data_IF_279423330356
#
_entry.id   IF_279423330356
#
_cell.length_a   1.000
_cell.length_b   1.000
_cell.length_c   1.000
_cell.angle_alpha   90.00
_cell.angle_beta   90.00
_cell.angle_gamma   90.00
#
_symmetry.space_group_name_H-M   'P 1'
#
loop_
_entity.id
_entity.type
_entity.pdbx_description
1 polymer ?
#
# COMPACT_ATOMS: atom_id res chain seq x y z
N UNK A 1 11.05 -26.64 -28.56
CA UNK A 1 11.08 -27.85 -27.74
C UNK A 1 11.53 -27.88 -26.83
N UNK A 2 9.86 -27.70 -25.60
CA UNK A 2 9.76 -28.73 -24.55
C UNK A 2 7.87 -28.57 -23.83
N UNK A 3 8.02 -29.54 -24.09
CA UNK A 3 6.62 -30.57 -23.60
C UNK A 3 5.49 -29.69 -22.65
N UNK A 4 4.60 -29.37 -23.24
CA UNK A 4 3.26 -28.89 -22.27
C UNK A 4 2.14 -30.25 -21.95
N UNK A 5 2.42 -30.97 -21.04
CA UNK A 5 1.79 -32.15 -20.71
C UNK A 5 -0.09 -31.40 -20.85
N UNK A 6 -0.94 -32.57 -21.85
CA UNK A 6 -2.19 -32.13 -21.63
C UNK A 6 -2.75 -33.40 -21.08
N UNK A 7 -3.31 -33.35 -19.77
CA UNK A 7 -4.03 -34.60 -19.27
C UNK A 7 -5.58 -34.43 -18.94
N UNK A 8 -6.32 -35.32 -20.07
CA UNK A 8 -7.31 -35.89 -20.32
C UNK A 8 -7.66 -36.29 -19.53
N UNK A 9 -8.66 -36.36 -18.74
CA UNK A 9 -9.93 -37.38 -17.64
C UNK A 9 -11.77 -37.17 -18.02
N UNK A 10 -11.64 -38.12 -18.41
CA UNK A 10 -13.47 -38.28 -18.55
C UNK A 10 -14.61 -37.41 -18.68
N UNK A 11 -15.43 -37.81 -19.56
CA UNK A 11 -16.37 -36.79 -19.29
C UNK A 11 -17.60 -38.71 -18.55
N UNK A 12 -17.75 -38.24 -17.27
CA UNK A 12 -18.99 -38.80 -16.28
C UNK A 12 -20.20 -37.84 -16.64
N UNK A 13 -21.41 -37.90 -17.44
CA UNK A 13 -22.49 -37.54 -17.23
C UNK A 13 -23.09 -38.19 -15.85
N UNK A 14 -23.23 -36.64 -14.93
CA UNK A 14 -24.25 -36.46 -13.89
C UNK A 14 -25.22 -35.59 -14.00
N UNK A 15 -26.04 -35.90 -13.54
CA UNK A 15 -27.98 -35.07 -13.17
C UNK A 15 -27.34 -33.44 -12.88
N UNK A 16 -28.31 -32.85 -13.25
CA UNK A 16 -28.32 -31.44 -12.75
C UNK A 16 -29.82 -31.47 -11.82
N UNK A 17 -28.80 -30.72 -10.48
CA UNK A 17 -29.68 -30.63 -9.35
C UNK A 17 -29.94 -29.21 -9.22
N UNK A 18 -31.37 -28.32 -8.72
CA UNK A 18 -31.03 -27.03 -9.12
C UNK A 18 -30.36 -26.27 -7.85
N UNK A 19 -29.74 -24.97 -8.08
CA UNK A 19 -28.57 -24.72 -7.27
C UNK A 19 -28.98 -24.15 -6.14
N UNK A 20 -28.79 -24.80 -5.00
CA UNK A 20 -29.14 -24.10 -3.74
C UNK A 20 -28.56 -22.85 -3.68
N UNK A 21 -28.79 -22.42 -2.28
CA UNK A 21 -28.49 -20.74 -1.38
C UNK A 21 -27.10 -20.91 -1.26
N UNK A 22 -26.38 -19.68 -1.93
CA UNK A 22 -25.43 -18.93 -1.38
C UNK A 22 -25.09 -18.08 -0.08
N UNK A 23 -24.83 -18.79 0.97
CA UNK A 23 -24.64 -18.39 2.29
C UNK A 23 -24.22 -16.79 2.33
N UNK A 24 -24.61 -16.23 2.98
CA UNK A 24 -24.20 -14.69 2.86
C UNK A 24 -22.58 -14.69 3.65
N UNK A 25 -22.41 -15.56 4.50
CA UNK A 25 -20.67 -15.98 5.32
C UNK A 25 -19.88 -15.93 3.41
N UNK A 26 -20.33 -16.80 2.40
CA UNK A 26 -19.83 -16.79 1.37
C UNK A 26 -19.18 -15.24 0.21
N UNK A 27 -20.62 -14.57 0.53
CA UNK A 27 -20.29 -13.47 0.46
C UNK A 27 -19.34 -12.05 1.14
N UNK A 28 -19.62 -12.22 2.34
CA UNK A 28 -18.64 -11.55 2.96
C UNK A 28 -17.41 -12.04 2.93
N UNK A 29 -17.12 -12.96 2.96
CA UNK A 29 -15.29 -13.60 2.66
C UNK A 29 -14.92 -13.13 0.77
N UNK A 30 -15.78 -13.39 0.06
CA UNK A 30 -15.58 -12.78 -1.41
C UNK A 30 -15.05 -11.15 -1.20
N UNK A 31 -16.19 -10.23 -0.99
CA UNK A 31 -15.71 -9.35 -0.43
C UNK A 31 -14.28 -8.41 -0.01
N UNK A 32 -14.15 -9.60 1.42
CA UNK A 32 -12.78 -9.31 1.90
C UNK A 32 -11.89 -9.79 1.00
N UNK A 33 -12.07 -10.97 0.36
CA UNK A 33 -10.55 -11.02 -0.72
C UNK A 33 -10.46 -10.38 -2.03
N UNK A 34 -11.44 -9.73 -2.09
CA UNK A 34 -11.10 -8.60 -3.32
C UNK A 34 -11.12 -7.29 -2.93
N UNK A 35 -11.42 -6.88 -1.62
CA UNK A 35 -10.59 -5.89 -1.22
C UNK A 35 -9.49 -5.99 -0.53
N UNK A 36 -8.78 -7.06 -0.36
CA UNK A 36 -7.14 -7.26 -0.04
C UNK A 36 -6.92 -7.53 -1.19
N UNK A 37 -6.70 -7.56 -2.36
CA UNK A 37 -6.60 -7.63 -3.38
C UNK A 37 -6.45 -6.24 -4.07
N UNK A 38 -7.39 -5.48 -3.81
CA UNK A 38 -7.49 -4.10 -4.09
C UNK A 38 -6.09 -3.34 -3.47
N UNK A 39 -5.89 -3.72 -1.89
CA UNK A 39 -5.06 -2.61 -1.38
C UNK A 39 -3.72 -3.53 -1.81
N UNK A 40 -3.17 -5.03 -1.85
CA UNK A 40 -2.10 -5.20 -3.29
C UNK A 40 -1.70 -4.62 -3.98
N UNK A 41 -2.78 -4.19 -4.97
CA UNK A 41 -2.31 -3.73 -6.09
C UNK A 41 -2.07 -2.62 -6.03
N UNK A 42 -2.42 -1.53 -4.61
CA UNK A 42 -2.36 0.14 -4.65
C UNK A 42 -0.86 -0.23 -4.05
N UNK A 43 -0.50 -0.91 -3.14
CA UNK A 43 0.70 -0.78 -2.59
C UNK A 43 1.75 -1.16 -3.87
N UNK A 44 1.32 -2.20 -4.59
CA UNK A 44 2.37 -2.90 -6.00
C UNK A 44 2.78 -1.65 -6.69
N UNK A 45 2.01 -0.79 -6.87
CA UNK A 45 1.46 0.40 -7.37
C UNK A 45 2.75 1.64 -6.72
N UNK A 46 2.52 1.98 -5.50
CA UNK A 46 3.55 2.52 -5.23
C UNK A 46 4.84 2.23 -4.66
N UNK A 47 5.41 0.97 -5.21
CA UNK A 47 6.43 0.20 -4.99
C UNK A 47 6.93 1.18 -6.40
N UNK A 48 6.23 0.29 -7.38
CA UNK A 48 6.54 0.84 -8.62
C UNK A 48 7.05 2.16 -8.79
N UNK A 49 6.45 3.24 -8.75
CA UNK A 49 6.37 4.61 -7.92
C UNK A 49 7.90 4.69 -7.60
N UNK A 50 8.17 4.18 -6.60
CA UNK A 50 9.68 4.74 -5.55
C UNK A 50 10.51 3.89 -6.38
N UNK A 51 10.64 2.48 -6.95
CA UNK A 51 11.75 2.41 -7.90
C UNK A 51 12.18 3.17 -9.08
N UNK A 52 11.28 3.81 -9.83
CA UNK A 52 11.37 4.69 -10.69
C UNK A 52 12.09 5.84 -9.95
N UNK A 53 11.25 6.63 -8.98
CA UNK A 53 11.90 7.73 -8.67
C UNK A 53 13.65 7.36 -7.79
N UNK A 54 13.64 6.80 -7.66
CA UNK A 54 15.60 5.75 -6.90
C UNK A 54 16.23 5.87 -7.98
N UNK A 55 15.66 5.28 -9.28
CA UNK A 55 16.04 5.42 -10.16
C UNK A 55 16.79 6.85 -11.14
N UNK A 56 15.80 7.37 -11.28
CA UNK A 56 15.38 9.23 -11.47
C UNK A 56 16.61 9.72 -10.88
N UNK A 57 16.88 9.68 -9.08
CA UNK A 57 17.42 10.19 -8.32
C UNK A 57 19.26 10.15 -8.95
N UNK A 58 19.25 8.43 -9.23
CA UNK A 58 20.55 7.99 -9.50
C UNK A 58 20.86 8.39 -10.89
N UNK A 59 20.07 8.53 -11.43
CA UNK A 59 20.81 9.21 -12.77
C UNK A 59 21.08 10.36 -13.02
N UNK A 60 20.41 11.25 -11.98
CA UNK A 60 20.35 12.51 -11.96
C UNK A 60 21.85 13.23 -10.98
N UNK A 61 21.78 12.36 -10.20
CA UNK A 61 23.56 12.53 -9.40
C UNK A 61 24.76 11.72 -10.34
N UNK A 62 24.13 11.72 -11.38
CA UNK A 62 25.35 10.05 -11.76
C UNK A 62 25.83 11.64 -13.00
N UNK A 63 24.87 12.35 -13.05
CA UNK A 63 24.47 13.63 -14.63
C UNK A 63 25.33 14.69 -13.79
N UNK A 64 25.01 15.26 -12.66
CA UNK A 64 26.12 15.89 -11.37
C UNK A 64 27.26 15.71 -12.25
N UNK A 65 27.53 14.18 -11.89
CA UNK A 65 29.00 14.05 -11.51
C UNK A 65 29.88 13.93 -13.33
N UNK A 66 29.18 13.60 -14.26
CA UNK A 66 29.61 13.53 -15.52
C UNK A 66 29.79 15.32 -15.89
N UNK A 67 29.01 16.16 -15.58
CA UNK A 67 29.00 17.57 -15.86
C UNK A 67 30.38 18.25 -15.05
N UNK A 68 30.74 18.02 -13.43
CA UNK A 68 31.86 18.38 -13.08
C UNK A 68 33.00 17.63 -13.65
N UNK A 69 32.85 16.48 -13.82
CA UNK A 69 34.38 15.61 -14.75
C UNK A 69 34.37 16.65 -15.79
N UNK A 70 33.66 16.86 -16.97
CA UNK A 70 33.58 17.22 -18.00
C UNK A 70 34.25 18.80 -18.09
N UNK A 71 33.78 19.40 -16.73
CA UNK A 71 34.66 21.10 -16.37
C UNK A 71 35.65 20.88 -16.01
N UNK A 72 36.21 19.95 -15.27
CA UNK A 72 37.36 19.45 -14.43
C UNK A 72 38.26 19.05 -16.24
N UNK A 73 38.13 18.36 -17.05
CA UNK A 73 38.62 17.95 -18.19
C UNK A 73 39.09 18.93 -19.17
N UNK A 74 37.98 20.19 -19.32
CA UNK A 74 38.30 21.40 -19.57
C UNK A 74 39.53 22.27 -19.11
N UNK A 75 39.19 22.47 -17.64
CA UNK A 75 40.33 23.12 -16.93
C UNK A 75 41.55 22.72 -16.92
N UNK A 76 41.72 21.32 -16.83
CA UNK A 76 43.40 20.46 -17.70
C UNK A 76 43.37 21.13 -18.60
N UNK A 77 42.95 20.62 -19.99
CA UNK A 77 42.84 20.67 -21.17
C UNK A 77 43.74 22.27 -21.27
N UNK A 78 42.99 23.53 -20.86
CA UNK A 78 43.70 24.85 -20.76
C UNK A 78 45.01 24.77 -19.74
N UNK A 79 45.12 24.42 -18.70
CA UNK A 79 46.60 24.09 -18.28
C UNK A 79 46.99 23.65 -18.95
N UNK A 80 46.99 22.00 -20.01
CA UNK A 80 48.02 21.84 -20.47
C UNK A 80 48.63 22.48 -22.16
N UNK A 81 47.46 23.77 -22.25
CA UNK A 81 47.88 24.71 -23.42
C UNK A 81 48.57 25.80 -22.83
N UNK A 82 48.39 26.10 -21.35
CA UNK A 82 49.26 27.52 -20.98
C UNK A 82 50.79 26.95 -20.80
N UNK A 83 50.57 26.08 -20.24
CA UNK A 83 51.76 24.75 -19.68
C UNK A 83 52.72 24.73 -21.37
N UNK A 84 52.03 24.33 -22.64
CA UNK A 84 52.92 24.28 -23.53
C UNK A 84 53.42 25.58 -24.00
N UNK A 85 52.92 26.51 -24.17
CA UNK A 85 52.89 28.09 -24.49
C UNK A 85 54.40 28.16 -23.74
N UNK A 86 53.89 28.06 -22.32
CA UNK A 86 55.16 28.29 -21.44
C UNK A 86 56.93 27.74 -22.16
N UNK A 87 56.43 26.93 -21.94
CA UNK A 87 57.86 25.73 -22.87
C UNK A 87 58.10 26.27 -24.01
N UNK A 88 57.07 26.94 -24.94
CA UNK A 88 57.73 27.53 -26.43
C UNK A 88 58.35 29.36 -26.05
N UNK A 89 58.06 29.85 -25.22
CA UNK A 89 58.32 31.10 -24.80
C UNK A 89 60.16 30.38 -24.43
N UNK A 90 59.92 29.66 -23.34
CA UNK A 90 61.34 29.37 -22.98
C UNK A 90 62.68 28.49 -23.49
N UNK A 91 61.47 28.00 -24.79
CA UNK A 91 62.50 27.17 -25.86
C UNK A 91 63.99 28.56 -26.73
N UNK A 92 62.45 29.60 -27.00
CA UNK A 92 62.55 30.66 -27.86
C UNK A 92 63.78 31.20 -27.35
N UNK A 93 63.57 31.56 -25.80
CA UNK A 93 65.07 32.21 -25.10
C UNK A 93 66.05 31.54 -24.93
N UNK A 94 66.11 30.16 -24.88
CA UNK A 94 67.28 29.35 -24.94
C UNK A 94 68.04 29.39 -26.48
N UNK A 95 67.06 29.62 -27.45
CA UNK A 95 67.54 29.31 -28.81
C UNK A 95 67.92 31.15 -28.99
N UNK A 96 67.51 31.76 -28.58
CA UNK A 96 68.52 33.46 -28.78
C UNK A 96 69.38 33.38 -27.99
N UNK A 97 69.72 32.95 -26.72
CA UNK A 97 71.08 32.64 -26.05
C UNK A 97 72.06 31.97 -26.66
N UNK A 98 71.54 30.30 -27.18
CA UNK A 98 72.50 29.66 -28.10
C UNK A 98 72.92 30.55 -29.21
N UNK A 99 72.42 31.43 -29.89
CA UNK A 99 72.57 32.10 -31.13
C UNK A 99 73.85 33.51 -31.14
N UNK A 100 73.56 34.33 -30.18
CA UNK A 100 74.35 34.78 -29.10
C UNK A 100 75.84 34.44 -29.02
N UNK A 101 75.30 32.96 -28.21
CA UNK A 101 76.77 32.56 -27.81
C UNK A 101 77.55 32.40 -28.70
N UNK A 102 77.31 31.30 -29.94
CA UNK A 102 77.41 31.06 -31.16
C UNK A 102 78.20 32.60 -31.82
N UNK A 103 77.18 33.46 -32.31
CA UNK A 103 77.68 34.82 -32.41
C UNK A 103 78.89 35.26 -32.43
N UNK A 104 79.21 35.45 -31.03
CA UNK A 104 80.11 35.98 -29.98
C UNK A 104 81.50 34.74 -30.01
N UNK A 105 81.72 33.80 -30.87
CA UNK A 105 82.62 33.02 -31.37
C UNK A 105 82.42 32.28 -30.25
N UNK A 106 81.55 31.80 -29.35
CA UNK A 106 81.50 30.79 -28.25
C UNK A 106 82.46 30.83 -27.41
N UNK A 107 82.11 30.01 -26.58
CA UNK A 107 83.22 30.33 -24.72
C UNK A 107 84.35 31.00 -25.27
N UNK A 108 85.14 30.70 -26.48
CA UNK A 108 86.50 30.52 -26.81
C UNK A 108 86.91 32.58 -27.17
N UNK A 109 85.75 32.62 -27.45
CA UNK A 109 85.44 34.22 -27.79
C UNK A 109 85.49 34.74 -26.82
N UNK A 110 84.04 34.87 -25.44
CA UNK A 110 84.24 35.43 -24.95
C UNK A 110 85.12 35.43 -23.99
N UNK A 111 85.79 34.44 -23.51
CA UNK A 111 87.17 34.14 -22.71
C UNK A 111 88.09 35.07 -23.04
N UNK A 112 88.44 34.58 -24.40
CA UNK A 112 89.96 35.39 -25.26
C UNK A 112 89.41 36.75 -24.72
N UNK A 113 88.55 37.34 -25.28
CA UNK A 113 88.23 39.01 -25.18
C UNK A 113 87.96 39.12 -23.32
N UNK A 114 87.76 38.59 -22.49
CA UNK A 114 88.26 38.69 -21.07
C UNK A 114 89.25 38.66 -20.71
N UNK A 115 90.33 37.59 -21.04
CA UNK A 115 91.86 37.82 -20.95
C UNK A 115 92.57 38.80 -21.70
N UNK A 116 91.87 39.50 -22.39
CA UNK A 116 92.97 40.02 -22.79
C UNK A 116 93.41 41.80 -22.72
N UNK A 117 92.32 41.89 -21.68
CA UNK A 117 92.11 43.22 -21.21
C UNK A 117 93.21 43.96 -20.32
N UNK A 118 93.26 44.67 -19.38
CA UNK A 118 94.56 45.42 -18.82
C UNK A 118 94.35 44.55 -17.64
N UNK A 119 95.54 44.11 -16.61
CA UNK A 119 94.81 43.73 -15.44
C UNK A 119 94.18 44.18 -14.29
N UNK A 120 94.00 45.44 -14.33
CA UNK A 120 93.14 46.36 -13.69
C UNK A 120 91.81 46.22 -13.60
N UNK A 121 91.38 45.51 -15.05
CA UNK A 121 89.67 44.98 -15.78
C UNK A 121 89.27 43.96 -15.24
N UNK A 122 90.27 43.05 -14.98
CA UNK A 122 90.18 41.87 -15.02
C UNK A 122 89.14 41.00 -13.47
N UNK A 123 88.91 41.84 -12.52
CA UNK A 123 87.82 41.75 -11.77
C UNK A 123 86.22 42.20 -12.49
N UNK A 124 86.38 43.68 -13.05
CA UNK A 124 84.89 43.78 -14.04
C UNK A 124 84.47 42.81 -14.93
N UNK A 125 85.86 41.89 -15.37
CA UNK A 125 85.33 41.07 -16.37
C UNK A 125 85.00 39.99 -16.10
N UNK A 126 85.75 39.42 -14.77
CA UNK A 126 85.06 37.89 -14.10
C UNK A 126 83.82 37.84 -13.45
N UNK A 127 83.49 39.56 -12.98
CA UNK A 127 82.21 39.69 -12.25
C UNK A 127 80.95 39.86 -13.33
N UNK A 128 81.49 40.29 -14.86
CA UNK A 128 80.43 40.05 -15.88
C UNK A 128 80.35 38.84 -16.13
N UNK A 129 81.53 37.86 -16.48
CA UNK A 129 81.47 36.35 -16.69
C UNK A 129 80.75 35.48 -15.86
N UNK A 130 80.66 35.89 -14.64
CA UNK A 130 79.81 35.47 -13.50
C UNK A 130 78.70 35.99 -14.09
N UNK A 131 78.06 37.25 -13.92
CA UNK A 131 76.54 37.71 -14.57
C UNK A 131 75.93 36.77 -15.24
N UNK A 132 76.87 36.67 -16.22
CA UNK A 132 76.09 36.12 -17.89
C UNK A 132 75.93 34.67 -17.94
N UNK A 133 76.83 33.87 -16.48
CA UNK A 133 76.82 32.61 -16.73
C UNK A 133 75.62 32.10 -15.57
N UNK A 134 75.46 32.57 -14.84
CA UNK A 134 74.14 32.87 -13.72
C UNK A 134 73.13 33.07 -14.55
N UNK A 135 72.47 34.09 -15.63
CA UNK A 135 71.86 34.42 -16.36
C UNK A 135 71.05 33.01 -17.17
N UNK A 136 72.23 32.49 -17.69
CA UNK A 136 72.05 31.50 -18.29
C UNK A 136 71.75 30.15 -18.03
N UNK A 137 72.38 29.63 -16.77
CA UNK A 137 72.06 28.72 -15.84
C UNK A 137 70.41 28.95 -15.44
N UNK A 138 70.03 30.37 -15.26
CA UNK A 138 68.87 30.47 -14.81
C UNK A 138 67.61 30.23 -15.65
N UNK A 139 68.04 30.32 -16.98
CA UNK A 139 67.62 30.05 -18.08
C UNK A 139 67.12 29.01 -18.58
N UNK A 140 68.34 28.32 -18.59
CA UNK A 140 67.90 26.38 -18.52
C UNK A 140 67.32 26.24 -17.92
N UNK A 141 67.56 26.63 -15.90
CA UNK A 141 66.34 26.09 -14.79
C UNK A 141 64.70 26.37 -15.74
N UNK A 142 64.46 26.99 -15.71
CA UNK A 142 63.35 27.76 -16.57
C UNK A 142 62.87 27.01 -17.34
N UNK A 143 63.12 26.93 -18.46
CA UNK A 143 62.91 26.13 -19.75
C UNK A 143 63.22 24.18 -19.07
N UNK A 144 63.93 23.87 -18.16
CA UNK A 144 63.28 22.46 -17.67
C UNK A 144 62.31 22.53 -16.18
N UNK A 145 61.77 23.28 -15.86
CA UNK A 145 60.69 23.78 -15.26
C UNK A 145 59.39 23.47 -15.87
N UNK A 146 59.50 24.74 -16.66
CA UNK A 146 58.54 24.65 -17.58
C UNK A 146 58.23 23.22 -18.37
N UNK A 147 59.14 22.53 -18.74
CA UNK A 147 58.40 20.89 -19.09
C UNK A 147 58.57 20.17 -18.09
N UNK A 148 59.10 20.16 -17.05
CA UNK A 148 58.22 19.42 -15.81
C UNK A 148 57.14 19.65 -15.65
N UNK A 149 56.19 20.99 -15.20
CA UNK A 149 55.16 21.46 -15.62
C UNK A 149 54.01 20.63 -16.79
N UNK A 150 54.64 20.82 -17.90
CA UNK A 150 54.30 20.43 -19.31
C UNK A 150 53.39 19.38 -19.14
N UNK A 151 54.53 18.67 -18.95
CA UNK A 151 54.42 16.93 -18.08
C UNK A 151 53.35 16.54 -17.31
N UNK A 152 53.49 16.85 -16.30
CA UNK A 152 52.69 16.99 -14.81
C UNK A 152 50.82 17.75 -15.51
N UNK A 153 50.85 18.42 -16.46
CA UNK A 153 49.77 18.98 -17.07
C UNK A 153 49.06 18.26 -17.28
N UNK A 154 49.60 17.32 -18.66
CA UNK A 154 49.06 16.94 -19.32
C UNK A 154 48.88 15.31 -18.98
N UNK A 155 49.43 14.82 -17.80
CA UNK A 155 49.78 13.65 -16.82
C UNK A 155 48.18 14.16 -16.35
N UNK A 156 47.86 15.23 -15.94
CA UNK A 156 46.38 15.84 -15.10
C UNK A 156 45.57 15.58 -16.40
N UNK A 157 45.61 16.12 -17.63
CA UNK A 157 44.93 15.96 -18.86
C UNK A 157 44.56 14.71 -18.82
N UNK A 158 45.11 14.02 -18.84
CA UNK A 158 44.87 12.09 -19.26
C UNK A 158 44.11 11.66 -18.07
N UNK A 159 44.57 11.93 -16.68
CA UNK A 159 43.42 11.09 -15.80
C UNK A 159 42.14 12.11 -15.73
N UNK A 160 41.64 12.86 -15.88
CA UNK A 160 40.55 14.09 -15.99
C UNK A 160 39.65 13.48 -17.50
N UNK A 161 40.57 13.16 -18.10
CA UNK A 161 39.84 12.42 -19.68
C UNK A 161 39.01 11.09 -19.65
N UNK A 162 39.76 10.62 -18.39
CA UNK A 162 39.59 9.31 -17.99
C UNK A 162 37.93 8.90 -17.42
N UNK A 163 38.47 10.30 -16.41
CA UNK A 163 37.43 10.40 -15.43
C UNK A 163 36.14 10.88 -16.02
N UNK A 164 36.26 11.86 -16.99
CA UNK A 164 35.13 12.50 -17.98
C UNK A 164 34.84 11.11 -18.43
N UNK A 165 35.46 10.17 -19.06
CA UNK A 165 34.41 9.18 -19.87
C UNK A 165 33.73 7.88 -18.84
N UNK A 166 34.77 7.80 -17.75
CA UNK A 166 34.16 6.82 -17.15
C UNK A 166 32.33 7.55 -16.03
N UNK A 167 32.51 8.82 -15.74
CA UNK A 167 31.62 9.45 -15.58
C UNK A 167 30.02 9.30 -16.86
N UNK A 168 30.83 9.43 -17.35
CA UNK A 168 29.94 9.92 -18.78
C UNK A 168 28.94 8.23 -19.47
N UNK A 169 29.78 7.25 -19.14
CA UNK A 169 29.33 5.47 -19.26
C UNK A 169 28.46 5.63 -17.87
N UNK A 170 28.85 6.09 -16.76
CA UNK A 170 28.03 6.02 -16.08
C UNK A 170 26.79 6.52 -15.73
N UNK A 171 26.70 7.79 -16.15
CA UNK A 171 25.73 8.67 -16.43
C UNK A 171 24.48 7.75 -16.99
N UNK A 172 25.23 7.52 -18.56
CA UNK A 172 24.58 6.84 -19.85
C UNK A 172 23.63 5.19 -19.27
N UNK A 173 24.35 4.23 -18.47
CA UNK A 173 23.59 3.35 -17.77
C UNK A 173 22.54 4.07 -16.91
N UNK A 174 22.91 4.65 -16.14
CA UNK A 174 22.20 5.39 -14.75
C UNK A 174 20.73 5.88 -15.71
N UNK A 175 21.32 6.48 -17.13
CA UNK A 175 19.68 6.80 -17.84
C UNK A 175 18.82 5.75 -18.14
N UNK A 176 19.36 4.92 -18.65
CA UNK A 176 19.03 3.46 -19.42
C UNK A 176 18.35 2.91 -18.52
N UNK A 177 18.85 2.45 -17.40
CA UNK A 177 18.09 2.20 -16.23
C UNK A 177 16.75 3.00 -15.52
N UNK A 178 17.05 4.32 -15.24
CA UNK A 178 15.46 5.41 -15.16
C UNK A 178 14.94 5.22 -16.41
N UNK A 179 15.01 4.86 -17.62
CA UNK A 179 13.94 5.13 -18.88
C UNK A 179 13.17 3.41 -18.47
N UNK A 180 14.13 2.42 -18.38
CA UNK A 180 13.53 0.90 -18.30
C UNK A 180 12.65 0.87 -17.04
N UNK A 181 12.70 1.49 -15.58
CA UNK A 181 12.07 1.81 -14.76
C UNK A 181 10.67 2.71 -14.52
N UNK A 182 10.97 3.67 -15.90
CA UNK A 182 9.45 4.23 -15.82
C UNK A 182 8.70 3.95 -16.85
N UNK A 183 9.13 3.05 -17.83
CA UNK A 183 8.64 2.37 -18.95
C UNK A 183 7.89 0.74 -17.92
N UNK A 184 8.73 0.36 -17.12
CA UNK A 184 7.75 -0.74 -16.30
C UNK A 184 6.88 -0.05 -15.18
N UNK A 185 7.00 0.99 -14.94
CA UNK A 185 6.32 1.75 -14.06
C UNK A 185 4.65 2.36 -14.98
N UNK A 186 5.08 2.45 -16.16
CA UNK A 186 3.97 2.60 -16.96
C UNK A 186 2.83 1.07 -17.11
N UNK A 187 3.85 0.11 -17.51
CA UNK A 187 3.40 -1.05 -17.55
C UNK A 187 2.41 -1.93 -16.71
N UNK A 188 3.34 -1.48 -15.50
CA UNK A 188 2.22 -1.95 -14.21
C UNK A 188 1.23 -1.23 -13.54
N UNK A 189 1.38 -0.07 -14.07
CA UNK A 189 0.10 1.45 -13.62
C UNK A 189 -0.78 0.69 -14.68
N UNK A 190 -0.72 0.52 -15.56
CA UNK A 190 -1.67 -0.05 -16.60
C UNK A 190 -2.43 -1.33 -16.44
N UNK A 191 -1.67 -2.27 -16.60
CA UNK A 191 -2.03 -3.90 -15.67
C UNK A 191 -2.83 -3.62 -14.57
N UNK A 192 -2.51 -3.05 -13.47
CA UNK A 192 -2.73 -2.77 -11.95
C UNK A 192 -4.25 -2.06 -12.28
N UNK A 193 -4.45 -0.68 -12.22
CA UNK A 193 -5.79 0.20 -12.94
C UNK A 193 -6.51 -0.75 -13.67
N UNK A 194 -6.15 -1.65 -14.45
CA UNK A 194 -7.26 -2.94 -15.18
C UNK A 194 -8.07 -3.89 -14.21
N UNK A 195 -7.18 -4.47 -13.89
CA UNK A 195 -6.91 -5.46 -12.51
C UNK A 195 -8.19 -4.59 -10.89
N UNK A 196 -7.78 -3.42 -11.06
CA UNK A 196 -8.61 -2.53 -9.99
C UNK A 196 -9.99 -2.65 -10.39
N UNK A 197 -9.93 -2.05 -11.70
CA UNK A 197 -11.53 -2.26 -12.22
C UNK A 197 -12.00 -3.21 -12.38
N UNK A 198 -11.56 -3.77 -12.60
CA UNK A 198 -12.36 -5.60 -13.13
C UNK A 198 -12.71 -5.66 -11.20
N UNK A 199 -11.73 -5.43 -10.58
CA UNK A 199 -12.18 -5.96 -9.18
C UNK A 199 -13.73 -4.97 -8.25
N UNK A 200 -13.67 -3.57 -8.45
CA UNK A 200 -14.25 -2.99 -8.06
C UNK A 200 -15.46 -2.78 -9.22
N UNK A 201 -15.50 -3.23 -10.19
CA UNK A 201 -16.46 -3.66 -10.90
C UNK A 201 -17.14 -5.15 -10.16
N UNK A 202 -16.98 -6.07 -10.07
CA UNK A 202 -16.89 -6.98 -9.00
C UNK A 202 -17.87 -6.72 -7.54
N UNK A 203 -16.86 -5.88 -7.17
CA UNK A 203 -17.27 -5.33 -5.49
C UNK A 203 -18.80 -5.05 -6.12
N UNK A 204 -19.17 -3.83 -6.41
CA UNK A 204 -19.97 -2.73 -7.27
C UNK A 204 -21.05 -4.06 -7.61
N UNK A 205 -21.17 -5.09 -8.46
CA UNK A 205 -22.02 -5.96 -8.61
C UNK A 205 -22.57 -6.82 -7.27
N UNK A 206 -21.43 -7.09 -6.57
CA UNK A 206 -21.90 -7.78 -5.27
C UNK A 206 -22.38 -6.92 -4.16
N UNK A 207 -22.58 -5.74 -4.53
CA UNK A 207 -23.51 -4.43 -3.44
C UNK A 207 -24.63 -4.49 -4.08
N UNK A 208 -25.15 -4.21 -5.32
CA UNK A 208 -26.35 -4.14 -5.98
C UNK A 208 -26.89 -5.02 -6.31
N UNK A 209 -26.72 -6.30 -5.78
CA UNK A 209 -27.03 -7.46 -5.39
C UNK A 209 -27.99 -8.06 -4.11
N UNK A 210 -26.57 -7.78 -3.11
CA UNK A 210 -26.81 -7.86 -1.83
C UNK A 210 -27.79 -6.50 -1.61
N UNK A 211 -27.91 -5.65 -1.82
CA UNK A 211 -28.94 -4.22 -2.03
C UNK A 211 -30.41 -4.91 -3.00
N UNK A 212 -30.28 -5.39 -3.97
CA UNK A 212 -31.46 -6.23 -4.05
C UNK A 212 -31.98 -7.11 -3.57
N UNK A 213 -31.17 -8.22 -3.05
CA UNK A 213 -31.60 -9.60 -2.37
C UNK A 213 -32.15 -8.66 -1.25
N UNK A 214 -31.94 -7.46 -0.63
CA UNK A 214 -32.32 -6.84 0.91
C UNK A 214 -33.94 -6.43 1.13
N UNK A 215 -34.11 -5.89 -0.06
CA UNK A 215 -35.22 -5.04 -0.57
C UNK A 215 -36.07 -6.24 -1.37
N UNK A 216 -36.06 -7.10 -1.73
CA UNK A 216 -36.59 -8.45 -1.99
C UNK A 216 -37.09 -8.92 -0.87
N UNK A 217 -36.22 -9.58 -0.03
CA UNK A 217 -36.37 -9.97 1.57
C UNK A 217 -37.29 -8.78 2.60
N UNK A 218 -37.30 -7.92 2.55
CA UNK A 218 -38.42 -6.81 2.91
C UNK A 218 -39.52 -6.73 2.20
N UNK A 219 -39.84 -6.79 1.23
CA UNK A 219 -41.00 -7.13 0.12
C UNK A 219 -41.91 -8.21 0.41
N UNK A 220 -41.07 -9.14 0.47
CA UNK A 220 -41.70 -10.63 1.07
C UNK A 220 -42.18 -10.60 2.46
N UNK A 221 -41.72 -10.10 3.12
CA UNK A 221 -41.94 -9.81 4.83
C UNK A 221 -43.14 -8.62 4.97
N UNK A 222 -43.10 -7.61 4.04
CA UNK A 222 -44.45 -6.92 4.06
C UNK A 222 -45.66 -7.28 3.31
N UNK A 223 -45.03 -8.32 2.34
CA UNK A 223 -46.30 -9.08 1.57
C UNK A 223 -46.90 -10.20 2.93
N UNK A 224 -46.04 -10.67 3.48
CA UNK A 224 -46.45 -11.85 4.49
C UNK A 224 -47.71 -11.19 5.29
N UNK A 225 -46.90 -9.96 6.00
CA UNK A 225 -47.53 -9.17 6.72
C UNK A 225 -48.56 -8.78 6.59
N UNK A 226 -48.73 -8.11 5.36
CA UNK A 226 -50.15 -7.70 4.54
C UNK A 226 -51.27 -8.54 4.56
N UNK A 227 -50.51 -10.00 3.99
CA UNK A 227 -51.97 -11.68 4.11
C UNK A 227 -51.87 -11.79 5.55
N UNK A 228 -50.94 -12.22 6.21
CA UNK A 228 -51.43 -12.12 7.58
C UNK A 228 -52.53 -11.16 8.32
N UNK A 229 -52.06 -9.38 8.16
CA UNK A 229 -53.24 -8.20 8.34
C UNK A 229 -54.52 -8.90 7.86
N UNK A 230 -54.79 -9.20 6.76
CA UNK A 230 -56.21 -9.69 6.07
C UNK A 230 -56.21 -10.86 6.58
N UNK A 231 -56.05 -11.84 6.73
CA UNK A 231 -56.32 -13.15 7.57
C UNK A 231 -56.63 -12.72 9.37
N UNK A 232 -55.71 -12.00 9.78
CA UNK A 232 -56.33 -11.14 11.22
C UNK A 232 -57.30 -10.59 10.88
N UNK A 233 -57.72 -10.15 10.11
CA UNK A 233 -59.20 -8.23 9.63
C UNK A 233 -60.14 -9.69 9.86
N UNK A 234 -60.08 -11.14 9.09
CA UNK A 234 -60.89 -12.38 8.81
C UNK A 234 -60.92 -13.09 10.46
N UNK A 235 -60.19 -12.73 10.97
CA UNK A 235 -60.17 -13.05 11.97
C UNK A 235 -60.14 -12.72 13.11
N UNK A 236 -60.57 -11.41 13.25
CA UNK A 236 -61.04 -10.45 13.79
C UNK A 236 -62.20 -10.41 14.39
N UNK A 237 -63.31 -10.78 12.76
CA UNK A 237 -64.68 -10.75 13.18
C UNK A 237 -65.28 -12.61 13.26
N UNK A 238 -64.19 -13.61 14.17
CA UNK A 238 -64.32 -14.54 14.74
C UNK A 238 -63.80 -14.66 16.09
N UNK A 239 -62.97 -13.67 16.37
CA UNK A 239 -61.90 -13.84 17.99
C UNK A 239 -62.17 -12.17 18.67
N UNK A 240 -63.50 -11.91 18.52
CA UNK A 240 -63.90 -11.09 19.52
C UNK A 240 -64.46 -12.26 20.42
N UNK A 241 -63.91 -13.21 20.55
CA UNK A 241 -63.96 -14.04 21.55
C UNK A 241 -62.56 -14.86 21.90
N UNK A 242 -62.14 -14.51 23.36
CA UNK A 242 -61.24 -14.97 24.44
C UNK A 242 -59.70 -14.73 24.26
N UNK A 243 -59.42 -13.83 25.47
CA UNK A 243 -58.49 -13.56 25.90
C UNK A 243 -57.14 -15.11 26.53
N UNK A 244 -56.65 -15.77 25.33
CA UNK A 244 -56.06 -16.95 25.68
C UNK A 244 -54.82 -17.15 25.08
N UNK A 245 -54.31 -15.86 24.32
CA UNK A 245 -53.11 -15.83 23.62
C UNK A 245 -51.78 -16.24 24.09
N UNK A 246 -51.49 -15.12 25.33
CA UNK A 246 -50.08 -15.23 25.78
C UNK A 246 -49.64 -16.54 25.91
N UNK A 247 -50.43 -17.63 26.95
CA UNK A 247 -50.29 -18.34 27.49
C UNK A 247 -49.79 -19.96 26.15
N UNK A 248 -50.47 -19.66 24.69
CA UNK A 248 -49.97 -20.29 24.27
C UNK A 248 -48.90 -20.37 23.11
N UNK A 249 -48.13 -18.80 23.76
CA UNK A 249 -46.82 -18.61 22.80
C UNK A 249 -45.74 -18.99 24.21
N UNK A 250 -46.08 -18.95 25.11
CA UNK A 250 -45.51 -19.67 26.15
C UNK A 250 -45.37 -21.30 26.25
N UNK A 251 -46.38 -21.48 26.24
CA UNK A 251 -46.18 -23.14 25.78
C UNK A 251 -45.82 -23.33 24.13
N UNK A 252 -46.27 -22.73 23.23
CA UNK A 252 -45.24 -22.97 21.63
C UNK A 252 -43.19 -22.72 21.86
N UNK A 253 -43.20 -22.05 22.88
CA UNK A 253 -41.59 -21.91 23.42
C UNK A 253 -40.99 -22.88 24.01
N UNK A 254 -42.03 -23.00 25.15
CA UNK A 254 -41.19 -24.48 25.73
C UNK A 254 -41.09 -25.85 25.19
N UNK A 255 -41.95 -26.20 24.32
CA UNK A 255 -41.99 -27.05 23.51
C UNK A 255 -40.97 -27.48 22.39
N UNK A 256 -39.64 -25.99 22.33
CA UNK A 256 -38.84 -26.14 21.78
C UNK A 256 -37.24 -26.41 22.79
N UNK A 257 -37.64 -26.64 24.22
CA UNK A 257 -36.38 -27.23 24.54
C UNK A 257 -35.48 -28.00 24.48
N UNK A 258 -34.48 -28.19 24.24
CA UNK A 258 -33.59 -28.92 23.68
C UNK A 258 -32.65 -28.76 22.21
N UNK A 259 -33.62 -28.00 21.62
CA UNK A 259 -33.59 -27.65 19.92
C UNK A 259 -32.19 -26.99 20.16
N UNK A 260 -31.27 -27.22 18.88
CA UNK A 260 -30.14 -26.34 19.12
C UNK A 260 -29.96 -24.40 18.16
N UNK A 261 -29.24 -24.04 19.04
CA UNK A 261 -29.01 -22.46 18.55
C UNK A 261 -28.60 -22.31 16.91
N UNK A 262 -29.53 -22.21 16.53
CA UNK A 262 -28.85 -21.87 14.57
C UNK A 262 -29.23 -20.41 14.64
N UNK A 263 -28.14 -19.71 14.59
CA UNK A 263 -28.28 -17.91 14.07
C UNK A 263 -29.14 -17.87 12.93
N UNK A 264 -30.28 -16.51 12.57
CA UNK A 264 -30.95 -16.44 12.08
C UNK A 264 -32.40 -17.59 11.76
N UNK A 265 -32.23 -18.55 12.70
CA UNK A 265 -33.30 -19.55 12.20
C UNK A 265 -34.25 -19.65 13.84
N UNK A 266 -36.14 -19.52 13.05
CA UNK A 266 -37.10 -20.11 13.37
C UNK A 266 -37.96 -20.74 13.49
N UNK A 267 -37.26 -22.00 12.97
CA UNK A 267 -37.88 -23.41 12.79
C UNK A 267 -37.73 -24.31 13.37
N UNK A 268 -38.63 -25.12 14.21
CA UNK A 268 -38.39 -26.36 15.37
C UNK A 268 -37.84 -27.49 14.43
N UNK A 269 -37.53 -27.75 13.32
CA UNK A 269 -36.76 -28.67 12.07
C UNK A 269 -35.12 -28.11 12.29
N UNK A 270 -34.68 -27.05 11.86
CA UNK A 270 -33.74 -26.37 12.08
C UNK A 270 -33.33 -26.25 13.12
N UNK A 271 -34.06 -25.42 14.18
CA UNK A 271 -33.34 -25.30 15.40
C UNK A 271 -33.87 -23.07 15.54
N UNK A 272 -33.27 -22.46 16.58
CA UNK A 272 -33.59 -21.33 17.04
C UNK A 272 -32.31 -20.17 17.23
N UNK A 273 -32.31 -19.47 16.99
CA UNK A 273 -31.52 -18.44 17.81
C UNK A 273 -32.80 -17.14 18.60
N UNK A 274 -31.91 -16.53 19.33
CA UNK A 274 -32.95 -15.52 20.33
C UNK A 274 -34.01 -15.49 19.88
N UNK A 275 -34.13 -14.51 19.28
CA UNK A 275 -35.10 -13.07 18.27
C UNK A 275 -35.41 -14.36 17.66
N UNK A 276 -35.47 -15.54 16.85
CA UNK A 276 -36.46 -16.26 16.17
C UNK A 276 -37.53 -17.50 17.39
N UNK A 277 -36.68 -17.71 17.94
CA UNK A 277 -37.73 -18.39 18.88
C UNK A 277 -39.10 -17.50 19.59
N UNK A 278 -38.86 -16.24 20.15
CA UNK A 278 -40.03 -15.23 20.53
C UNK A 278 -41.08 -15.22 19.30
N UNK A 279 -39.97 -15.05 17.89
CA UNK A 279 -41.32 -15.09 16.69
C UNK A 279 -41.84 -16.14 16.16
N UNK A 280 -41.13 -17.51 16.58
CA UNK A 280 -41.82 -18.59 16.18
C UNK A 280 -42.87 -18.69 17.53
N UNK A 281 -43.04 -18.49 18.48
CA UNK A 281 -43.97 -18.52 19.69
C UNK A 281 -45.10 -17.99 20.09
N UNK A 282 -44.69 -16.68 19.30
CA UNK A 282 -45.85 -15.41 19.45
C UNK A 282 -46.06 -15.97 17.69
N UNK A 283 -45.88 -16.21 16.61
CA UNK A 283 -46.51 -16.43 15.66
C UNK A 283 -47.72 -17.37 15.78
N UNK A 284 -47.71 -18.79 16.94
CA UNK A 284 -48.61 -19.69 17.34
C UNK A 284 -50.22 -18.98 17.70
N UNK A 285 -49.85 -17.76 17.84
CA UNK A 285 -51.50 -16.79 18.58
C UNK A 285 -51.10 -15.83 17.34
N UNK A 286 -50.39 -15.55 16.23
CA UNK A 286 -51.08 -15.19 15.11
C UNK A 286 -50.62 -13.39 15.24
N UNK A 287 -49.50 -13.16 16.29
CA UNK A 287 -48.31 -12.11 16.97
C UNK A 287 -47.45 -12.19 15.52
N UNK A 288 -47.30 -11.43 14.78
CA UNK A 288 -46.02 -11.55 14.18
C UNK A 288 -44.73 -10.47 14.85
N UNK A 289 -43.41 -11.14 14.65
CA UNK A 289 -42.94 -10.05 15.12
C UNK A 289 -41.58 -10.25 13.71
N UNK A 290 -40.89 -9.12 14.18
CA UNK A 290 -39.67 -9.04 13.19
C UNK A 290 -38.53 -10.23 13.60
N UNK A 291 -37.59 -10.32 12.65
CA UNK A 291 -36.57 -11.43 13.20
C UNK A 291 -35.45 -10.83 14.48
N UNK A 292 -35.41 -9.16 14.14
CA UNK A 292 -34.59 -8.77 14.85
C UNK A 292 -35.15 -8.40 16.21
N UNK A 293 -34.44 -9.01 17.00
CA UNK A 293 -34.83 -8.25 19.04
C UNK A 293 -34.30 -7.28 19.26
N UNK A 294 -33.88 -6.49 18.15
CA UNK A 294 -34.03 -4.52 18.85
C UNK A 294 -35.32 -3.90 18.28
N UNK A 295 -35.78 -4.47 17.05
CA UNK A 295 -36.89 -4.52 16.09
C UNK A 295 -38.70 -5.18 17.35
N UNK A 296 -37.95 -6.40 17.99
CA UNK A 296 -39.13 -7.18 18.82
C UNK A 296 -39.16 -6.08 19.83
N UNK A 297 -38.56 -5.44 20.63
CA UNK A 297 -38.35 -4.36 21.52
C UNK A 297 -39.26 -3.30 21.34
N UNK A 298 -39.50 -2.96 20.21
CA UNK A 298 -40.33 -1.62 19.39
C UNK A 298 -41.95 -2.84 19.65
N UNK A 299 -42.55 -3.55 19.22
CA UNK A 299 -43.16 -4.21 18.72
C UNK A 299 -44.54 -4.10 20.11
N UNK A 300 -44.44 -3.76 21.07
CA UNK A 300 -45.45 -3.51 22.23
C UNK A 300 -45.24 -2.89 23.25
N UNK A 301 -45.92 -3.17 24.38
CA UNK A 301 -46.11 -2.30 25.83
C UNK A 301 -44.84 -2.75 26.10
N UNK A 302 -44.05 -1.90 26.96
CA UNK A 302 -42.63 -1.48 27.81
C UNK A 302 -43.22 -2.13 29.11
N UNK A 303 -42.64 -2.90 29.87
CA UNK A 303 -43.50 -3.56 31.31
C UNK A 303 -42.09 -3.69 32.05
N UNK A 304 -42.42 -2.88 33.28
CA UNK A 304 -41.63 -2.94 34.45
C UNK A 304 -41.04 -4.44 34.53
N UNK A 305 -40.01 -4.87 34.98
CA UNK A 305 -39.71 -6.10 35.69
C UNK A 305 -40.18 -6.35 36.99
N UNK A 306 -40.97 -6.09 37.60
CA UNK A 306 -41.98 -6.34 38.78
C UNK A 306 -43.06 -6.40 38.31
N UNK A 307 -43.66 -6.88 37.31
CA UNK A 307 -44.80 -6.34 36.29
C UNK A 307 -45.03 -7.60 35.51
N UNK A 308 -43.47 -8.49 35.45
CA UNK A 308 -43.66 -9.35 34.49
C UNK A 308 -44.96 -10.31 34.26
N UNK A 309 -45.46 -11.15 33.34
CA UNK A 309 -46.30 -11.98 33.14
C UNK A 309 -45.69 -12.86 31.98
N UNK A 310 -46.12 -14.15 32.07
CA UNK A 310 -45.78 -15.24 31.04
C UNK A 310 -46.15 -14.89 29.61
N UNK A 311 -44.93 -14.85 28.88
CA UNK A 311 -44.95 -14.20 27.27
C UNK A 311 -44.07 -12.80 27.17
N UNK A 312 -44.20 -12.40 28.16
CA UNK A 312 -43.26 -11.03 28.30
C UNK A 312 -41.69 -11.03 27.73
N UNK A 313 -41.42 -10.25 26.98
CA UNK A 313 -40.46 -10.43 26.16
C UNK A 313 -38.98 -9.67 27.20
N UNK A 314 -38.01 -10.19 27.21
CA UNK A 314 -36.63 -9.37 28.00
C UNK A 314 -36.01 -9.53 26.90
N UNK A 315 -35.38 -8.36 27.01
CA UNK A 315 -34.09 -7.74 25.92
C UNK A 315 -32.54 -7.37 26.79
N UNK A 316 -31.89 -7.64 26.16
CA UNK A 316 -30.12 -7.59 27.10
C UNK A 316 -29.31 -6.90 25.57
N UNK A 317 -28.85 -5.94 26.28
CA UNK A 317 -27.96 -4.59 25.13
C UNK A 317 -27.02 -4.89 26.03
N UNK A 318 -25.60 -4.63 24.95
CA UNK A 318 -24.32 -4.27 25.74
C UNK A 318 -23.66 -2.56 26.11
N UNK A 319 -24.49 -1.97 25.93
CA UNK A 319 -24.27 -0.33 26.28
C UNK A 319 -25.95 0.12 26.75
N UNK A 320 -26.89 -0.50 27.22
CA UNK A 320 -28.39 0.17 27.88
C UNK A 320 -29.20 1.05 26.66
N UNK A 321 -28.55 0.61 25.26
CA UNK A 321 -29.30 1.21 24.22
C UNK A 321 -30.24 0.47 23.75
N UNK A 322 -31.26 0.84 22.43
CA UNK A 322 -31.95 -0.52 21.82
C UNK A 322 -30.81 -0.73 20.50
N UNK A 323 -30.21 0.14 20.17
CA UNK A 323 -29.12 -0.32 19.33
C UNK A 323 -28.40 -1.27 19.74
N UNK A 324 -27.77 -0.93 21.15
CA UNK A 324 -26.97 -2.71 21.56
C UNK A 324 -27.30 -3.91 21.35
N UNK A 325 -28.67 -3.85 21.80
CA UNK A 325 -29.79 -5.11 22.12
C UNK A 325 -28.72 -6.40 21.26
N UNK A 326 -28.55 -7.26 21.83
CA UNK A 326 -27.89 -8.55 21.49
C UNK A 326 -28.82 -10.03 21.66
N UNK A 327 -29.68 -9.66 22.62
CA UNK A 327 -30.32 -11.00 22.96
C UNK A 327 -31.93 -10.99 23.49
N UNK A 328 -32.66 -11.23 22.99
CA UNK A 328 -34.26 -11.95 23.89
C UNK A 328 -34.65 -13.17 24.28
N UNK A 329 -35.56 -12.47 25.27
CA UNK A 329 -36.12 -14.44 26.03
C UNK A 329 -36.95 -14.27 26.37
N UNK A 330 -38.32 -15.14 26.69
CA UNK A 330 -39.75 -14.82 26.42
C UNK A 330 -39.56 -15.12 28.48
N UNK A 331 -40.17 -14.59 29.52
CA UNK A 331 -40.71 -15.25 30.68
C UNK A 331 -41.76 -16.05 30.55
N UNK A 332 -41.66 -16.77 31.41
CA UNK A 332 -42.63 -17.83 31.53
C UNK A 332 -43.34 -18.27 32.83
N UNK A 333 -42.60 -17.15 33.95
CA UNK A 333 -43.48 -17.18 35.14
C UNK A 333 -42.28 -17.76 36.32
N UNK A 334 -42.42 -17.61 37.26
CA UNK A 334 -42.00 -17.79 38.70
C UNK A 334 -40.32 -17.56 38.68
N UNK A 335 -40.08 -16.43 37.90
CA UNK A 335 -38.70 -15.94 37.85
C UNK A 335 -37.79 -16.65 36.60
N UNK A 336 -38.94 -17.02 35.74
CA UNK A 336 -37.80 -17.95 34.77
C UNK A 336 -38.09 -17.27 33.08
N UNK A 337 -37.10 -17.97 32.71
CA UNK A 337 -36.95 -17.71 31.09
C UNK A 337 -37.19 -18.49 29.94
N UNK A 338 -37.12 -18.87 28.99
CA UNK A 338 -37.17 -19.43 28.41
C UNK A 338 -36.34 -18.81 27.33
N UNK A 339 -34.97 -19.59 26.73
CA UNK A 339 -34.28 -19.05 25.32
C UNK A 339 -33.05 -19.77 25.15
N UNK A 340 -33.22 -19.18 23.18
CA UNK A 340 -32.05 -19.63 22.81
C UNK A 340 -30.74 -18.58 22.78
N UNK A 341 -29.64 -19.38 23.89
CA UNK A 341 -29.00 -18.17 24.05
C UNK A 341 -27.55 -18.12 23.04
N UNK A 342 -26.79 -18.84 22.91
CA UNK A 342 -25.72 -19.26 22.26
C UNK A 342 -25.70 -20.47 21.23
N UNK A 343 -24.59 -20.23 20.66
CA UNK A 343 -24.22 -21.56 19.44
C UNK A 343 -23.73 -22.27 20.70
N UNK A 344 -24.10 -23.72 20.43
CA UNK A 344 -23.60 -24.93 21.24
C UNK A 344 -24.36 -25.40 22.45
N UNK A 345 -25.38 -24.14 22.68
CA UNK A 345 -26.28 -24.41 23.92
C UNK A 345 -28.07 -24.42 23.28
N UNK A 346 -28.19 -25.54 23.54
CA UNK A 346 -29.58 -25.80 23.02
C UNK A 346 -30.71 -24.78 23.84
N UNK A 347 -32.01 -24.98 23.79
CA UNK A 347 -33.09 -24.09 23.81
C UNK A 347 -33.30 -24.42 25.47
N UNK A 348 -33.17 -23.41 26.14
CA UNK A 348 -33.46 -24.33 27.82
C UNK A 348 -34.01 -23.04 28.53
N UNK A 349 -34.92 -23.51 30.07
CA UNK A 349 -35.25 -22.85 31.05
C UNK A 349 -34.13 -22.57 32.24
N UNK A 350 -34.06 -21.15 32.26
CA UNK A 350 -33.10 -20.91 33.33
C UNK A 350 -33.77 -19.70 34.09
N UNK A 351 -33.69 -19.39 35.31
CA UNK A 351 -33.58 -18.24 35.88
C UNK A 351 -33.47 -16.95 35.63
N UNK A 352 -34.89 -16.11 35.20
CA UNK A 352 -34.60 -14.72 34.79
C UNK A 352 -33.68 -13.89 35.58
N UNK A 353 -32.53 -13.50 34.70
CA UNK A 353 -31.47 -12.46 35.00
C UNK A 353 -31.79 -11.12 34.55
N UNK A 354 -31.67 -10.15 35.62
CA UNK A 354 -31.92 -8.94 35.38
C UNK A 354 -30.49 -7.73 35.60
N UNK A 355 -29.28 -8.31 36.16
CA UNK A 355 -28.22 -7.77 35.72
C UNK A 355 -27.42 -8.38 34.79
N UNK A 356 -26.06 -7.68 34.48
CA UNK A 356 -25.27 -7.89 33.09
C UNK A 356 -26.40 -7.29 31.81
N UNK A 357 -26.29 -5.76 31.86
CA UNK A 357 -27.38 -5.53 30.86
C UNK A 357 -28.88 -5.42 30.25
N UNK A 358 -29.55 -6.03 31.56
CA UNK A 358 -30.87 -5.82 31.09
C UNK A 358 -31.35 -4.80 30.79
N UNK A 359 -31.91 -4.47 29.86
CA UNK A 359 -32.35 -3.29 29.29
C UNK A 359 -34.17 -2.71 29.58
N UNK A 360 -34.91 -3.82 29.37
CA UNK A 360 -36.39 -3.73 29.75
C UNK A 360 -37.23 -5.17 28.90
N UNK A 361 -38.04 -4.78 29.50
CA UNK A 361 -39.49 -5.82 28.48
C UNK A 361 -40.47 -5.11 28.31
N UNK A 362 -40.94 -6.22 27.05
CA UNK A 362 -42.32 -5.75 26.22
C UNK A 362 -43.58 -6.69 26.11
N UNK A 363 -44.42 -6.57 26.30
CA UNK A 363 -45.15 -6.96 26.52
C UNK A 363 -46.16 -6.73 24.94
N UNK A 364 -46.60 -7.91 24.62
CA UNK A 364 -47.25 -8.07 23.04
C UNK A 364 -48.97 -8.53 22.91
N UNK A 365 -49.70 -8.91 24.27
CA UNK A 365 -50.74 -9.03 24.18
C UNK A 365 -51.82 -8.90 25.85
#
# INVERSE_FOLDING_TARGET
MLAVLLALVPATSAAAAPNGVRSTDSVAARVGQLSAQLAKADADLRQASVRASVAIEKYERAAVRQRKAADALAAARRRTKSAGQAVDRQQDRVGLMVRRNYELGGVLGTTASVLAGKPSDLITNLGYLRYVGNRQAATLTRYRQSKGLAVLAEGTARSALKAANTARKKAASAKAAAQQAVDQRHKRVATLTAQRDKVQGQLDTIEAHNKSVRAAAAAREERQAAAQRRSADTATEVSASTGGGAMVAVRAALAQQGKPYVWDAADPSVGFDCSGLALYAYQQIGIELPHSAEYQYLQGRHVSSNALQPGDLLFYSYNGRVSGIHHVTMYIGNGQIVQAADFGIPVQVVPAYFDFGYLGATRLA
#
